data_IF_223776026574
#
_entry.id   IF_223776026574
#
_cell.length_a   1.000
_cell.length_b   1.000
_cell.length_c   1.000
_cell.angle_alpha   90.00
_cell.angle_beta   90.00
_cell.angle_gamma   90.00
#
_symmetry.space_group_name_H-M   'P 1'
#
loop_
_entity.id
_entity.type
_entity.pdbx_description
1 polymer ?
#
# COMPACT_ATOMS: atom_id res chain seq x y z
N UNK A 1 25.43 -25.07 4.15
CA UNK A 1 25.18 -24.93 5.54
C UNK A 1 25.24 -23.52 5.69
N UNK A 2 25.93 -22.78 5.06
CA UNK A 2 25.95 -20.70 5.09
C UNK A 2 24.64 -20.75 4.88
N UNK A 3 24.06 -20.82 3.68
CA UNK A 3 22.93 -20.05 2.93
C UNK A 3 21.66 -20.29 4.25
N UNK A 4 21.66 -21.52 4.90
CA UNK A 4 20.10 -21.63 6.11
C UNK A 4 20.67 -20.62 7.41
N UNK A 5 21.54 -19.99 7.71
CA UNK A 5 22.21 -19.47 8.77
C UNK A 5 22.27 -18.46 8.18
N UNK A 6 22.45 -17.40 7.20
CA UNK A 6 21.44 -16.19 6.75
C UNK A 6 20.37 -16.17 6.79
N UNK A 7 19.52 -16.94 6.43
CA UNK A 7 18.45 -16.55 6.23
C UNK A 7 17.81 -16.61 7.65
N UNK A 8 18.11 -17.25 8.70
CA UNK A 8 17.73 -17.31 10.28
C UNK A 8 18.29 -15.79 11.27
N UNK A 9 19.70 -15.21 10.54
CA UNK A 9 20.40 -14.33 11.28
C UNK A 9 19.14 -12.95 10.62
N UNK A 10 18.89 -13.08 9.17
CA UNK A 10 18.07 -12.13 8.68
C UNK A 10 16.49 -12.15 9.28
N UNK A 11 15.92 -13.62 9.53
CA UNK A 11 14.52 -13.52 10.26
C UNK A 11 14.69 -12.62 11.36
N UNK A 12 15.58 -13.27 12.39
CA UNK A 12 15.98 -12.42 13.53
C UNK A 12 15.90 -10.61 13.42
N UNK A 13 16.91 -9.99 12.83
CA UNK A 13 16.81 -8.98 12.72
C UNK A 13 15.62 -8.61 11.84
N UNK A 14 14.76 -9.07 11.20
CA UNK A 14 13.59 -8.57 10.92
C UNK A 14 12.98 -8.36 12.18
N UNK A 15 12.77 -9.06 12.92
CA UNK A 15 11.74 -9.26 14.11
C UNK A 15 12.37 -8.05 14.95
N UNK A 16 13.52 -8.29 15.14
CA UNK A 16 14.15 -7.22 16.08
C UNK A 16 13.92 -5.13 16.04
N UNK A 17 14.10 -5.17 14.39
CA UNK A 17 13.79 -4.10 13.99
C UNK A 17 12.56 -3.61 13.83
N UNK A 18 11.31 -4.26 13.62
CA UNK A 18 9.92 -4.66 14.26
C UNK A 18 9.54 -4.54 15.52
N UNK A 19 10.24 -5.13 16.02
CA UNK A 19 10.27 -4.69 18.30
C UNK A 19 10.50 -3.65 18.52
N UNK A 20 11.80 -2.52 17.90
CA UNK A 20 12.25 -1.56 18.15
C UNK A 20 11.22 -0.59 17.50
N UNK A 21 10.76 -0.46 16.27
CA UNK A 21 9.86 0.15 16.00
C UNK A 21 8.47 0.48 16.55
N UNK A 22 7.71 -0.72 17.20
CA UNK A 22 6.91 -1.00 18.04
C UNK A 22 6.99 0.02 19.08
N UNK A 23 8.21 -0.33 19.93
CA UNK A 23 8.50 0.44 21.12
C UNK A 23 8.74 2.07 20.74
N UNK A 24 9.21 2.31 19.44
CA UNK A 24 9.27 4.00 19.64
C UNK A 24 8.12 4.27 18.97
N UNK A 25 7.34 3.78 17.98
CA UNK A 25 5.70 4.29 18.14
C UNK A 25 5.10 4.55 19.35
N UNK A 26 5.20 3.53 20.57
CA UNK A 26 4.70 3.53 22.00
C UNK A 26 5.13 4.61 22.75
N UNK A 27 6.98 5.15 22.30
CA UNK A 27 7.04 6.78 23.14
C UNK A 27 6.99 7.48 22.59
N UNK A 28 6.55 7.66 20.60
CA UNK A 28 5.81 8.38 20.16
C UNK A 28 4.35 8.97 20.18
N UNK A 29 3.58 7.80 20.93
CA UNK A 29 2.18 7.55 21.34
C UNK A 29 2.00 8.23 22.68
N UNK A 30 3.17 8.38 23.72
CA UNK A 30 3.26 8.71 25.07
C UNK A 30 3.38 10.43 25.28
N UNK A 31 4.09 10.98 23.70
CA UNK A 31 4.55 12.28 23.89
C UNK A 31 5.71 12.37 23.96
N UNK A 32 6.59 11.29 24.62
CA UNK A 32 7.83 11.48 24.58
C UNK A 32 9.02 12.08 23.69
N UNK A 33 8.73 12.49 22.74
CA UNK A 33 8.66 13.08 21.66
C UNK A 33 7.89 13.72 20.64
N UNK A 34 8.46 14.97 21.13
CA UNK A 34 7.22 16.00 20.68
C UNK A 34 6.76 16.27 19.33
N UNK A 35 6.07 16.65 18.67
CA UNK A 35 5.91 16.97 17.57
C UNK A 35 6.91 17.94 16.48
N UNK A 36 7.53 18.25 15.33
CA UNK A 36 9.26 19.42 15.49
C UNK A 36 10.15 18.84 16.00
N UNK A 37 10.02 17.58 17.28
CA UNK A 37 11.38 17.38 18.17
C UNK A 37 12.07 16.56 16.73
N UNK A 38 13.48 16.37 17.39
CA UNK A 38 14.41 15.37 17.08
C UNK A 38 14.36 14.22 17.89
N UNK A 39 14.23 13.09 16.94
CA UNK A 39 14.52 11.80 18.04
C UNK A 39 16.05 11.72 18.49
N UNK A 40 16.71 10.89 19.33
CA UNK A 40 17.75 10.83 19.51
C UNK A 40 18.66 10.37 18.78
N UNK A 41 19.70 10.28 18.76
CA UNK A 41 21.09 10.26 17.37
C UNK A 41 20.89 8.44 17.29
N UNK A 42 21.08 8.10 16.21
CA UNK A 42 21.12 5.95 15.91
C UNK A 42 21.80 6.04 16.74
N UNK A 43 22.83 6.45 17.16
CA UNK A 43 24.12 5.47 18.66
C UNK A 43 23.43 5.91 19.60
N UNK A 44 22.91 6.86 19.85
CA UNK A 44 22.08 6.74 21.51
C UNK A 44 21.01 5.92 21.82
N UNK A 45 19.79 5.56 20.42
CA UNK A 45 18.61 4.75 20.67
C UNK A 45 19.40 3.31 20.38
N UNK A 46 20.60 3.35 19.97
CA UNK A 46 21.35 1.44 19.77
C UNK A 46 21.72 1.31 21.38
N UNK A 47 22.14 2.31 22.10
CA UNK A 47 22.39 1.86 23.45
C UNK A 47 21.06 1.85 24.52
N UNK A 48 20.82 2.93 24.04
CA UNK A 48 19.02 2.80 25.00
C UNK A 48 18.37 1.12 24.74
N UNK A 49 17.96 1.28 23.86
CA UNK A 49 17.35 -0.49 23.52
C UNK A 49 18.31 -1.64 22.95
N UNK A 50 19.56 -1.57 23.72
CA UNK A 50 20.44 -2.79 22.95
C UNK A 50 20.38 -3.97 21.52
N UNK A 51 20.24 -2.14 20.85
CA UNK A 51 20.45 -3.22 19.97
C UNK A 51 21.29 -2.30 18.60
N UNK A 52 21.52 -3.06 17.58
CA UNK A 52 22.70 -2.70 16.46
C UNK A 52 22.32 -1.46 15.90
N UNK A 53 23.17 -0.34 15.62
CA UNK A 53 22.93 0.50 14.89
C UNK A 53 22.24 0.23 13.60
N UNK A 54 22.34 -0.59 12.20
CA UNK A 54 21.50 -0.98 11.50
C UNK A 54 20.28 -1.19 12.16
N UNK A 55 19.66 -1.87 12.78
CA UNK A 55 18.10 -2.37 13.49
C UNK A 55 17.89 -1.11 13.84
N UNK A 56 18.38 0.34 14.53
CA UNK A 56 17.52 1.14 14.83
C UNK A 56 17.21 2.17 13.32
N UNK A 57 18.50 1.78 12.20
CA UNK A 57 18.43 2.29 11.02
C UNK A 57 17.24 2.05 10.18
N UNK A 58 16.93 0.84 10.59
CA UNK A 58 15.76 0.11 9.91
C UNK A 58 14.34 0.24 10.53
N UNK A 59 14.61 0.42 12.15
CA UNK A 59 13.50 0.89 12.66
C UNK A 59 13.26 2.55 12.30
N UNK A 60 13.70 3.24 12.02
CA UNK A 60 13.70 4.59 12.21
C UNK A 60 12.74 4.44 10.44
N UNK A 61 13.87 3.98 9.42
CA UNK A 61 12.99 4.00 7.77
C UNK A 61 11.90 3.48 7.87
N UNK A 62 11.29 2.48 8.96
CA UNK A 62 10.04 2.04 8.99
C UNK A 62 8.85 2.97 9.42
N UNK A 63 9.54 4.17 10.34
CA UNK A 63 8.48 5.17 11.01
C UNK A 63 8.59 6.22 10.17
N UNK A 64 9.49 6.59 8.79
CA UNK A 64 9.56 7.59 8.13
C UNK A 64 8.67 7.15 7.24
N UNK A 65 8.75 5.84 6.36
CA UNK A 65 7.87 5.41 5.79
C UNK A 65 6.72 5.23 6.49
N UNK A 66 6.24 5.45 7.35
CA UNK A 66 4.80 5.78 8.00
C UNK A 66 4.40 7.18 8.47
N UNK A 67 5.51 7.85 7.69
CA UNK A 67 5.41 9.40 7.90
C UNK A 67 5.26 9.91 9.29
N UNK A 68 6.07 9.19 10.43
CA UNK A 68 6.01 9.62 12.13
C UNK A 68 7.05 10.19 11.78
N UNK A 69 8.06 10.43 10.98
CA UNK A 69 9.36 10.92 11.28
C UNK A 69 10.14 10.80 9.95
N UNK A 70 10.44 11.90 9.99
CA UNK A 70 11.15 12.53 8.54
C UNK A 70 12.77 12.64 9.03
N UNK A 71 13.56 11.77 7.82
CA UNK A 71 14.85 11.45 8.08
C UNK A 71 15.85 12.96 7.47
N UNK A 72 16.42 13.52 7.73
CA UNK A 72 17.10 14.66 7.56
C UNK A 72 18.88 14.36 6.90
N UNK A 73 19.49 14.17 5.56
CA UNK A 73 21.00 13.99 5.46
C UNK A 73 21.74 14.96 6.50
N UNK A 74 22.51 14.22 7.54
CA UNK A 74 23.15 15.21 8.63
C UNK A 74 22.54 15.57 9.62
N UNK A 75 21.57 16.03 9.88
CA UNK A 75 20.69 16.41 10.88
C UNK A 75 19.84 15.38 11.57
N UNK A 76 19.52 14.53 11.10
CA UNK A 76 18.82 13.41 11.85
C UNK A 76 17.36 13.40 11.43
N UNK A 77 16.50 12.78 12.39
CA UNK A 77 15.20 11.99 12.64
C UNK A 77 14.59 12.72 13.23
N UNK A 78 13.69 13.98 12.93
CA UNK A 78 12.41 14.30 13.09
C UNK A 78 11.12 14.30 12.99
N UNK A 79 10.36 14.28 14.24
CA UNK A 79 8.98 14.31 14.44
C UNK A 79 7.99 14.80 13.60
N UNK A 80 7.27 14.00 12.42
CA UNK A 80 6.13 14.77 11.48
C UNK A 80 4.85 14.48 12.55
N UNK A 81 4.56 13.66 13.02
CA UNK A 81 3.02 13.55 13.65
C UNK A 81 3.27 12.18 14.90
N UNK A 82 1.63 12.54 15.69
CA UNK A 82 1.96 11.27 16.84
C UNK A 82 1.32 9.96 15.60
N UNK A 83 1.71 8.94 16.41
CA UNK A 83 0.90 7.84 15.72
C UNK A 83 -0.51 7.62 16.52
N UNK A 84 -1.56 7.13 15.33
CA UNK A 84 -3.49 7.25 16.24
C UNK A 84 -3.17 5.73 16.10
N UNK A 85 -4.37 4.93 16.43
CA UNK A 85 -4.93 4.14 16.84
C UNK A 85 -4.56 2.59 15.90
N UNK A 86 -4.29 3.12 15.00
CA UNK A 86 -3.95 2.16 13.63
C UNK A 86 -2.57 1.59 13.23
N UNK A 87 -1.54 2.57 13.95
CA UNK A 87 0.24 2.83 13.60
C UNK A 87 0.51 1.65 14.23
N UNK A 88 0.56 0.56 14.13
CA UNK A 88 1.27 -0.52 14.78
C UNK A 88 2.60 -1.04 13.63
N UNK A 89 4.15 -0.47 14.35
CA UNK A 89 4.75 -0.58 13.45
C UNK A 89 5.49 -1.74 13.17
N UNK A 90 6.07 -2.34 11.69
CA UNK A 90 6.37 -3.55 11.28
C UNK A 90 5.30 -4.37 10.72
N UNK A 91 3.99 -3.82 11.10
CA UNK A 91 2.34 -4.43 10.55
C UNK A 91 2.29 -3.75 9.54
N UNK A 92 2.99 -3.04 8.55
CA UNK A 92 2.53 -1.94 7.54
C UNK A 92 2.30 -2.96 6.47
N UNK A 93 0.58 -2.76 6.45
CA UNK A 93 0.02 -3.93 5.48
C UNK A 93 0.37 -3.42 4.02
N UNK A 94 1.49 -3.58 2.78
CA UNK A 94 1.84 -3.34 1.98
C UNK A 94 0.81 -3.44 0.75
N UNK A 95 0.68 -2.61 -0.16
CA UNK A 95 -0.19 -2.53 -1.48
C UNK A 95 -0.01 -3.76 -1.99
N UNK A 96 0.85 -4.74 -1.80
CA UNK A 96 0.67 -6.05 -2.39
C UNK A 96 -0.24 -6.93 -1.55
N UNK A 97 0.04 -7.16 -0.10
CA UNK A 97 -0.44 -7.47 0.70
C UNK A 97 -2.11 -7.05 0.97
N UNK A 98 -2.30 -6.19 0.64
CA UNK A 98 -4.05 -5.31 0.46
C UNK A 98 -4.49 -5.84 -0.50
N UNK A 99 -3.73 -6.09 -1.89
CA UNK A 99 -4.17 -6.39 -3.23
C UNK A 99 -4.78 -7.77 -2.85
N UNK A 100 -3.81 -8.57 -3.12
CA UNK A 100 -4.24 -10.22 -2.12
C UNK A 100 -5.38 -10.14 -1.38
N UNK A 101 -5.45 -9.40 -0.54
CA UNK A 101 -6.67 -9.56 0.50
C UNK A 101 -7.89 -9.32 -0.47
N UNK A 102 -7.69 -8.29 -1.38
CA UNK A 102 -8.85 -7.75 -1.94
C UNK A 102 -9.33 -9.10 -2.91
N UNK A 103 -8.32 -9.54 -3.37
CA UNK A 103 -8.65 -10.85 -3.97
C UNK A 103 -9.45 -11.86 -3.52
N UNK A 104 -9.02 -12.14 -2.45
CA UNK A 104 -10.06 -13.22 -1.69
C UNK A 104 -11.33 -12.37 -1.54
N UNK A 105 -11.36 -11.11 -1.14
CA UNK A 105 -12.46 -10.81 -0.32
C UNK A 105 -13.73 -10.70 -1.14
N UNK A 106 -13.02 -9.16 -2.11
CA UNK A 106 -14.08 -8.87 -3.37
C UNK A 106 -14.41 -9.50 -4.45
N UNK A 107 -13.50 -10.85 -4.71
CA UNK A 107 -13.75 -11.77 -5.75
C UNK A 107 -14.84 -12.81 -5.16
N UNK A 108 -15.23 -13.55 -4.00
CA UNK A 108 -16.63 -14.26 -3.32
C UNK A 108 -17.38 -12.85 -3.05
N UNK A 109 -17.39 -12.00 -2.85
CA UNK A 109 -18.23 -10.36 -2.60
C UNK A 109 -19.24 -10.41 -3.61
N UNK A 110 -18.07 -10.76 -5.19
CA UNK A 110 -18.81 -10.54 -6.70
C UNK A 110 -19.81 -11.52 -6.83
N UNK A 111 -18.97 -12.99 -6.31
CA UNK A 111 -19.89 -14.02 -6.31
C UNK A 111 -21.25 -14.11 -5.51
N UNK A 112 -21.43 -13.85 -4.44
CA UNK A 112 -22.15 -13.92 -3.93
C UNK A 112 -23.35 -12.52 -3.93
N UNK A 113 -22.77 -11.51 -4.45
CA UNK A 113 -23.83 -10.54 -5.04
C UNK A 113 -24.80 -10.91 -6.32
N UNK A 114 -24.07 -11.17 -7.25
CA UNK A 114 -24.63 -11.62 -8.20
C UNK A 114 -25.72 -12.40 -8.25
N UNK A 115 -26.04 -13.72 -6.94
CA UNK A 115 -27.16 -14.41 -6.63
C UNK A 115 -28.23 -13.62 -6.32
N UNK A 116 -28.27 -12.20 -5.98
CA UNK A 116 -29.33 -11.42 -5.27
C UNK A 116 -29.46 -10.04 -5.56
N UNK A 117 -28.75 -9.39 -6.69
CA UNK A 117 -28.35 -7.99 -7.14
C UNK A 117 -29.61 -7.74 -7.75
N UNK A 118 -30.02 -6.42 -7.53
CA UNK A 118 -31.15 -6.24 -8.57
C UNK A 118 -30.97 -5.25 -9.88
N UNK A 119 -31.82 -4.58 -10.43
CA UNK A 119 -31.65 -4.50 -11.58
C UNK A 119 -31.48 -2.94 -10.99
N UNK A 120 -31.94 -2.37 -10.96
CA UNK A 120 -31.50 -1.11 -10.31
C UNK A 120 -29.83 -0.64 -9.40
N UNK A 121 -29.88 -1.91 -8.42
CA UNK A 121 -28.01 -1.97 -8.38
C UNK A 121 -27.10 -2.20 -9.54
N UNK A 122 -27.52 -2.69 -10.72
CA UNK A 122 -26.30 -2.75 -12.08
C UNK A 122 -26.52 -1.44 -12.67
N UNK A 123 -27.23 -0.62 -12.82
CA UNK A 123 -28.16 -0.19 -13.15
C UNK A 123 -26.89 1.41 -12.71
N UNK A 124 -26.69 1.24 -11.23
CA UNK A 124 -25.77 2.38 -10.31
C UNK A 124 -24.22 1.86 -10.40
N UNK A 125 -23.84 0.28 -10.56
CA UNK A 125 -22.53 0.11 -10.79
C UNK A 125 -21.98 0.45 -12.49
N UNK A 126 -23.36 0.44 -13.02
CA UNK A 126 -23.19 0.24 -14.92
C UNK A 126 -22.75 2.10 -15.00
N UNK A 127 -23.36 2.87 -14.32
CA UNK A 127 -23.30 4.58 -13.86
C UNK A 127 -21.91 4.59 -13.10
N UNK A 128 -21.54 4.03 -12.27
CA UNK A 128 -20.15 4.01 -11.60
C UNK A 128 -18.98 3.75 -12.95
N UNK A 129 -19.23 2.66 -13.28
CA UNK A 129 -17.98 2.12 -14.80
C UNK A 129 -18.07 3.51 -15.87
N UNK A 130 -19.12 4.49 -16.19
CA UNK A 130 -18.55 5.47 -16.54
C UNK A 130 -18.39 6.46 -16.11
N UNK A 131 -18.49 6.34 -14.83
CA UNK A 131 -17.80 7.44 -13.79
C UNK A 131 -16.37 7.04 -13.66
N UNK A 132 -15.43 6.14 -13.51
CA UNK A 132 -14.23 5.37 -13.93
C UNK A 132 -13.83 5.93 -15.26
N UNK A 133 -14.28 5.96 -15.75
CA UNK A 133 -13.71 6.27 -17.71
C UNK A 133 -13.83 7.94 -17.30
N UNK A 134 -14.41 8.55 -17.12
CA UNK A 134 -14.31 10.01 -16.88
C UNK A 134 -13.09 10.44 -15.72
N UNK A 135 -13.26 9.78 -14.93
CA UNK A 135 -12.08 10.01 -13.75
C UNK A 135 -10.33 10.17 -14.44
N UNK A 136 -10.43 8.50 -15.34
CA UNK A 136 -9.20 8.67 -15.51
C UNK A 136 -8.64 9.27 -16.78
N UNK A 137 -9.90 10.31 -17.17
CA UNK A 137 -9.64 11.27 -18.37
C UNK A 137 -9.16 12.42 -17.74
N UNK A 138 -9.10 12.39 -16.67
CA UNK A 138 -8.67 13.42 -15.59
C UNK A 138 -7.50 13.31 -15.34
N UNK A 139 -6.82 14.94 -15.31
CA UNK A 139 -5.42 14.30 -14.55
C UNK A 139 -5.30 14.53 -13.49
N UNK A 140 -6.18 15.42 -12.82
CA UNK A 140 -6.19 15.49 -11.54
C UNK A 140 -7.15 14.12 -10.65
N UNK A 141 -7.87 13.22 -11.67
CA UNK A 141 -9.39 12.12 -11.44
C UNK A 141 -8.44 11.49 -10.35
N UNK A 142 -9.40 11.52 -9.02
CA UNK A 142 -9.18 10.22 -8.00
C UNK A 142 -9.87 9.12 -8.23
N UNK A 143 -9.86 7.98 -7.26
CA UNK A 143 -9.90 6.61 -7.66
C UNK A 143 -11.33 6.53 -6.78
N UNK A 144 -12.43 7.75 -6.83
CA UNK A 144 -13.81 7.90 -5.54
C UNK A 144 -14.98 6.46 -6.37
N UNK A 145 -14.78 6.72 -7.95
CA UNK A 145 -15.82 6.15 -9.04
C UNK A 145 -15.18 4.58 -8.91
N UNK A 146 -14.07 3.91 -8.43
CA UNK A 146 -13.22 3.12 -8.44
C UNK A 146 -13.74 2.66 -7.03
N UNK A 147 -13.73 3.15 -6.23
CA UNK A 147 -13.86 2.60 -4.17
C UNK A 147 -15.41 2.44 -4.68
N UNK A 148 -15.99 3.22 -4.78
CA UNK A 148 -17.48 3.11 -4.91
C UNK A 148 -17.95 1.74 -5.95
N UNK A 149 -17.80 1.70 -6.94
CA UNK A 149 -17.85 0.43 -7.14
C UNK A 149 -17.87 -0.88 -6.49
N UNK A 150 -16.61 -0.93 -5.80
CA UNK A 150 -16.34 -1.71 -5.12
C UNK A 150 -17.83 -2.18 -3.75
N UNK A 151 -17.40 -0.94 -3.59
CA UNK A 151 -17.99 -0.24 -2.26
C UNK A 151 -19.86 -1.11 -2.60
N UNK A 152 -20.27 -0.69 -3.65
CA UNK A 152 -21.99 -0.92 -4.41
C UNK A 152 -21.77 -2.75 -4.63
N UNK A 153 -20.87 -3.33 -4.82
CA UNK A 153 -21.29 -4.74 -5.00
C UNK A 153 -20.75 -5.60 -3.96
N UNK A 154 -20.04 -4.80 -2.80
CA UNK A 154 -20.17 -5.17 -1.38
C UNK A 154 -21.40 -5.16 -0.71
N UNK A 155 -22.50 -4.15 -1.06
CA UNK A 155 -23.42 -3.87 -0.54
C UNK A 155 -24.67 -4.46 -0.95
N UNK A 156 -24.51 -4.99 -2.48
CA UNK A 156 -25.43 -5.64 -2.89
C UNK A 156 -25.34 -7.08 -2.19
N UNK A 157 -24.85 -7.97 -1.58
CA UNK A 157 -24.35 -8.98 -1.10
C UNK A 157 -25.57 -8.89 0.28
N UNK A 158 -25.60 -8.00 0.68
CA UNK A 158 -26.57 -7.56 2.06
C UNK A 158 -26.38 -8.20 3.12
N UNK A 159 -24.74 -8.37 2.94
CA UNK A 159 -23.73 -9.04 4.20
C UNK A 159 -22.90 -7.81 4.53
N UNK A 160 -23.84 -7.00 5.81
CA UNK A 160 -23.33 -6.24 6.27
C UNK A 160 -21.61 -5.98 6.93
N UNK A 161 -21.38 -7.61 7.56
CA UNK A 161 -19.36 -7.91 7.58
C UNK A 161 -19.23 -7.86 6.41
N UNK A 162 -19.22 -8.50 5.02
CA UNK A 162 -18.51 -8.25 3.90
C UNK A 162 -18.69 -6.73 3.63
N UNK A 163 -19.21 -5.77 3.57
CA UNK A 163 -19.07 -4.50 3.26
C UNK A 163 -17.93 -3.55 4.45
N UNK A 164 -18.73 -4.06 5.62
CA UNK A 164 -17.02 -3.48 6.77
C UNK A 164 -15.68 -4.15 6.20
N UNK A 165 -15.58 -5.39 5.86
CA UNK A 165 -14.23 -5.74 5.38
C UNK A 165 -13.91 -5.44 4.60
N UNK A 166 -14.58 -5.08 3.39
CA UNK A 166 -14.20 -4.29 1.60
C UNK A 166 -13.67 -2.69 2.17
N UNK A 167 -14.57 -2.12 2.99
CA UNK A 167 -14.22 -0.78 3.05
C UNK A 167 -13.22 -0.47 4.10
N UNK A 168 -13.00 -1.60 4.82
CA UNK A 168 -11.63 -1.47 5.80
C UNK A 168 -10.19 -1.66 5.21
N UNK A 169 -10.54 -2.25 4.08
CA UNK A 169 -9.06 -2.85 2.80
C UNK A 169 -9.30 -1.43 2.33
N UNK A 170 -10.53 -0.93 1.62
CA UNK A 170 -10.16 0.43 0.90
C UNK A 170 -9.68 1.52 1.68
N UNK A 171 -9.88 1.39 2.92
CA UNK A 171 -9.73 2.83 3.94
C UNK A 171 -8.08 2.46 4.20
N UNK A 172 -7.25 1.18 3.86
CA UNK A 172 -6.06 0.56 4.28
C UNK A 172 -4.83 1.01 3.58
N UNK A 173 -5.44 1.15 1.59
CA UNK A 173 -5.31 2.06 0.80
C UNK A 173 -4.28 2.95 1.07
N UNK A 174 -5.37 3.86 1.73
CA UNK A 174 -4.89 5.57 1.79
C UNK A 174 -4.20 5.45 3.40
N UNK A 175 -4.51 4.49 4.09
CA UNK A 175 -4.13 4.99 5.81
C UNK A 175 -2.95 3.86 5.99
N UNK A 176 -2.69 2.96 5.37
CA UNK A 176 -1.29 2.55 5.15
C UNK A 176 -0.45 3.32 4.35
N UNK A 177 0.71 3.53 5.21
CA UNK A 177 1.77 4.62 3.98
C UNK A 177 2.86 4.12 2.93
N UNK A 178 2.75 2.97 3.04
CA UNK A 178 3.21 2.02 1.97
C UNK A 178 2.12 1.95 0.54
N UNK A 179 1.18 1.76 1.41
CA UNK A 179 -0.17 1.45 -0.03
C UNK A 179 0.09 2.91 -0.29
N UNK A 180 -0.47 3.60 0.52
CA UNK A 180 -0.65 4.85 -0.43
C UNK A 180 0.06 5.70 -1.14
N UNK A 181 1.52 5.23 -0.30
CA UNK A 181 2.63 6.28 -1.44
C UNK A 181 2.45 4.79 -2.40
N UNK A 182 2.51 3.77 -2.75
CA UNK A 182 2.50 3.36 -3.95
C UNK A 182 1.72 3.93 -5.03
N UNK A 183 -0.01 3.48 -3.88
CA UNK A 183 -0.88 3.88 -5.58
C UNK A 183 -0.69 5.29 -5.72
N UNK A 184 0.26 6.30 -5.36
CA UNK A 184 -0.03 7.55 -5.09
C UNK A 184 0.89 7.75 -6.74
N UNK A 185 2.35 6.74 -6.29
CA UNK A 185 3.26 6.44 -7.96
C UNK A 185 2.86 6.33 -8.45
N UNK A 186 1.63 4.74 -8.66
CA UNK A 186 1.33 4.59 -10.30
C UNK A 186 0.27 5.14 -10.58
N UNK A 187 -0.23 6.35 -9.56
CA UNK A 187 -0.93 7.51 -10.65
C UNK A 187 -0.27 8.28 -10.74
N UNK A 188 1.14 8.32 -10.56
CA UNK A 188 2.03 9.36 -11.22
C UNK A 188 2.25 9.12 -12.35
N UNK A 189 2.56 7.48 -12.34
CA UNK A 189 3.26 6.98 -13.51
C UNK A 189 1.94 6.46 -14.71
N UNK A 190 0.88 7.32 -14.48
CA UNK A 190 -0.33 7.49 -15.05
C UNK A 190 -0.97 5.72 -15.47
N UNK A 191 -0.88 4.61 -14.26
CA UNK A 191 -1.68 3.44 -14.12
C UNK A 191 -3.08 4.20 -13.88
N UNK A 192 -3.79 3.47 -14.72
CA UNK A 192 -5.00 4.05 -14.35
C UNK A 192 -5.95 2.64 -14.25
N UNK A 193 -7.24 2.79 -13.63
CA UNK A 193 -8.08 1.68 -13.89
C UNK A 193 -8.72 1.38 -15.12
N UNK A 194 -8.59 -0.28 -15.56
CA UNK A 194 -8.70 -0.43 -17.07
C UNK A 194 -10.66 -1.00 -17.27
N UNK A 195 -10.85 0.35 -17.72
CA UNK A 195 -12.34 -0.36 -18.22
C UNK A 195 -12.45 -1.50 -18.49
N UNK A 196 -12.06 -1.91 -19.32
CA UNK A 196 -12.71 -3.37 -19.92
C UNK A 196 -12.67 -4.31 -18.73
N UNK A 197 -11.92 -3.80 -17.97
CA UNK A 197 -11.50 -5.41 -16.62
C UNK A 197 -12.93 -4.90 -15.70
N UNK A 198 -13.18 -3.53 -15.46
CA UNK A 198 -14.59 -3.34 -14.87
C UNK A 198 -16.56 -3.77 -15.61
N UNK A 199 -15.84 -3.26 -16.63
CA UNK A 199 -17.01 -3.96 -17.88
C UNK A 199 -17.49 -5.30 -17.57
N UNK A 200 -16.59 -6.17 -17.43
CA UNK A 200 -16.46 -7.78 -17.50
C UNK A 200 -16.98 -7.85 -16.28
N UNK A 201 -16.43 -7.30 -14.99
CA UNK A 201 -17.25 -7.16 -13.83
C UNK A 201 -18.89 -7.39 -13.73
N UNK A 202 -19.01 -5.83 -14.53
CA UNK A 202 -20.28 -5.40 -14.56
C UNK A 202 -21.39 -6.19 -15.48
N UNK A 203 -20.69 -7.10 -16.28
CA UNK A 203 -21.36 -8.08 -17.45
C UNK A 203 -21.83 -9.01 -16.27
N UNK A 204 -20.71 -9.99 -15.81
CA UNK A 204 -20.68 -11.14 -15.00
C UNK A 204 -22.13 -10.89 -13.95
N UNK A 205 -22.24 -9.78 -13.21
CA UNK A 205 -23.29 -9.62 -12.36
C UNK A 205 -24.57 -9.17 -13.32
N UNK A 206 -24.24 -8.65 -14.12
CA UNK A 206 -25.68 -8.29 -14.87
C UNK A 206 -26.39 -9.93 -15.69
N UNK A 207 -25.84 -11.14 -15.83
CA UNK A 207 -25.87 -12.64 -16.13
C UNK A 207 -25.69 -13.02 -14.71
N UNK A 208 -26.09 -12.71 -13.28
CA UNK A 208 -25.87 -13.37 -12.73
C UNK A 208 -25.86 -14.25 -12.25
N UNK A 209 -24.49 -14.52 -12.37
CA UNK A 209 -23.83 -15.37 -12.54
C UNK A 209 -22.51 -16.05 -11.33
N UNK A 210 -22.97 -16.49 -10.06
CA UNK A 210 -21.55 -16.15 -9.84
C UNK A 210 -20.41 -16.76 -9.44
N UNK A 211 -20.32 -17.88 -10.41
CA UNK A 211 -18.80 -18.22 -11.23
C UNK A 211 -18.43 -17.17 -11.78
N UNK A 212 -18.93 -16.93 -13.30
CA UNK A 212 -18.34 -15.69 -13.64
C UNK A 212 -17.83 -14.29 -12.72
N UNK A 213 -18.50 -13.63 -11.93
CA UNK A 213 -18.55 -12.52 -11.35
C UNK A 213 -17.17 -12.51 -10.07
N UNK A 214 -16.94 -13.69 -9.71
CA UNK A 214 -16.01 -14.22 -9.25
C UNK A 214 -14.51 -14.42 -9.80
N UNK A 215 -14.81 -15.14 -11.26
CA UNK A 215 -13.70 -14.89 -12.07
C UNK A 215 -13.08 -13.60 -12.84
N UNK A 216 -14.49 -12.40 -12.96
CA UNK A 216 -14.31 -11.29 -13.14
C UNK A 216 -13.60 -10.33 -12.34
N UNK A 217 -13.92 -10.24 -11.25
CA UNK A 217 -13.50 -9.64 -9.86
C UNK A 217 -12.06 -9.95 -9.65
N UNK A 218 -11.32 -11.14 -9.64
CA UNK A 218 -10.28 -11.65 -9.39
C UNK A 218 -8.79 -11.41 -10.48
N UNK A 219 -9.91 -11.80 -12.09
CA UNK A 219 -8.58 -10.76 -12.76
C UNK A 219 -8.68 -10.15 -12.64
N UNK A 220 -9.90 -8.73 -12.44
CA UNK A 220 -9.34 -7.52 -12.41
C UNK A 220 -8.52 -6.82 -11.24
N UNK A 221 -8.77 -7.44 -9.86
CA UNK A 221 -7.65 -7.14 -9.04
C UNK A 221 -5.96 -7.66 -9.66
N UNK A 222 -6.03 -9.03 -9.98
CA UNK A 222 -5.17 -9.78 -10.44
C UNK A 222 -4.11 -8.36 -11.29
N UNK A 223 -5.03 -7.79 -12.30
CA UNK A 223 -4.30 -7.34 -13.56
C UNK A 223 -3.53 -5.74 -12.67
N UNK A 224 -4.48 -5.23 -11.42
CA UNK A 224 -4.29 -4.12 -10.35
C UNK A 224 -2.39 -4.51 -9.63
N UNK A 225 -2.38 -5.87 -9.27
CA UNK A 225 -1.15 -6.28 -8.91
C UNK A 225 -0.19 -6.58 -9.70
N UNK A 226 -0.28 -6.60 -11.04
CA UNK A 226 0.84 -6.94 -12.36
C UNK A 226 1.31 -4.92 -12.51
N UNK A 227 -0.03 -4.30 -12.43
CA UNK A 227 0.50 -3.20 -12.81
C UNK A 227 1.09 -2.34 -11.62
N UNK A 228 1.10 -2.68 -10.21
CA UNK A 228 1.70 -2.22 -9.07
C UNK A 228 3.36 -2.91 -8.93
N UNK A 229 3.63 -4.07 -9.50
CA UNK A 229 4.72 -4.75 -9.94
C UNK A 229 5.53 -4.19 -11.12
N UNK A 230 4.71 -3.72 -11.81
CA UNK A 230 5.48 -3.40 -13.04
C UNK A 230 6.08 -1.33 -12.59
N UNK A 231 5.16 -0.98 -11.92
CA UNK A 231 5.52 0.60 -11.57
C UNK A 231 6.97 0.28 -10.50
N UNK A 232 6.70 -0.85 -9.88
CA UNK A 232 7.93 -0.87 -8.49
C UNK A 232 8.93 -1.00 -9.52
N UNK A 233 8.87 -2.10 -10.67
CA UNK A 233 10.48 -2.68 -11.51
C UNK A 233 10.49 -1.30 -12.32
N UNK A 234 9.96 -0.39 -13.06
CA UNK A 234 10.45 0.56 -13.72
C UNK A 234 11.03 1.48 -12.78
N UNK A 235 10.43 1.52 -11.38
CA UNK A 235 11.92 2.71 -10.73
C UNK A 235 12.78 2.25 -10.19
N UNK A 236 12.76 0.83 -9.98
CA UNK A 236 14.03 0.17 -9.37
C UNK A 236 14.85 0.26 -11.01
N UNK A 237 14.55 -0.04 -11.99
CA UNK A 237 15.46 0.06 -13.22
C UNK A 237 16.12 1.68 -13.33
N UNK A 238 14.65 2.76 -12.58
CA UNK A 238 15.45 4.25 -13.16
C UNK A 238 16.56 4.61 -12.25
N UNK A 239 16.31 3.89 -10.87
CA UNK A 239 17.52 4.42 -9.93
C UNK A 239 18.44 3.93 -10.07
N UNK A 240 18.85 2.43 -10.35
CA UNK A 240 19.69 2.27 -11.20
C UNK A 240 20.30 2.68 -12.07
N UNK A 241 19.60 3.55 -13.25
CA UNK A 241 20.17 3.88 -14.06
C UNK A 241 20.76 5.39 -13.72
N UNK A 242 20.34 6.10 -12.58
CA UNK A 242 20.55 7.15 -11.98
C UNK A 242 21.73 7.30 -11.33
N UNK A 243 21.80 5.95 -10.22
CA UNK A 243 23.18 5.70 -9.79
C UNK A 243 24.02 5.82 -10.34
N UNK A 244 24.33 4.70 -11.87
CA UNK A 244 25.37 4.88 -12.53
C UNK A 244 25.68 5.75 -13.26
N UNK A 245 24.59 7.00 -13.52
CA UNK A 245 24.92 8.03 -14.36
C UNK A 245 25.94 9.10 -12.90
N UNK A 246 25.09 8.93 -12.47
CA UNK A 246 25.97 9.95 -10.67
C UNK A 246 27.67 9.21 -10.56
N UNK A 247 27.47 8.17 -10.54
CA UNK A 247 28.78 7.06 -10.51
C UNK A 247 29.88 7.62 -11.93
N UNK A 248 29.18 7.62 -13.04
CA UNK A 248 30.11 7.90 -14.08
C UNK A 248 30.52 9.19 -14.16
N UNK A 249 29.54 9.98 -13.64
CA UNK A 249 29.73 12.06 -13.78
C UNK A 249 31.18 11.80 -12.72
N UNK A 250 30.85 11.53 -11.52
CA UNK A 250 31.74 11.69 -10.56
C UNK A 250 33.48 11.31 -10.99
N UNK A 251 33.29 10.02 -11.63
CA UNK A 251 34.76 8.87 -12.24
C UNK A 251 35.64 10.31 -13.19
N UNK A 252 34.52 10.85 -13.81
CA UNK A 252 35.04 11.83 -15.51
C UNK A 252 35.01 13.20 -14.81
N UNK A 253 34.76 13.29 -13.72
CA UNK A 253 35.23 14.79 -12.96
C UNK A 253 36.81 14.53 -12.17
N UNK A 254 37.49 13.05 -11.77
CA UNK A 254 38.29 12.97 -11.34
C UNK A 254 39.28 12.62 -12.37
N UNK A 255 39.53 12.69 -13.52
CA UNK A 255 40.02 12.34 -14.56
C UNK A 255 39.81 14.03 -15.27
N UNK A 256 39.90 14.84 -15.01
CA UNK A 256 40.48 16.15 -15.34
C UNK A 256 41.28 17.00 -14.38
#
# INVERSE_FOLDING_TARGET
MESKMQDFASRSNDRLYQDLARKLIAELASGAYPVGSRLPAERELAQQHNVSRPTVREAIIALEVQGLVEVRIGSGAYVMRLPGKGDIAGFNITAFELTEARLLFEGEAAALAATQISDEEIAEIEQLVREIARENQDPGGTDKADRAFHLAIARATRNHAVLETIERLWELRYTSPEAALLHEKARTANVKPVIEEHSAVLEALRARDPAIARAAMRTHLAAVLDSLLFATEEKAVEEARRAVAAKRARYTQATR
#
